data_IF_560034542780
#
_entry.id   IF_560034542780
#
_cell.length_a   1.000
_cell.length_b   1.000
_cell.length_c   1.000
_cell.angle_alpha   90.00
_cell.angle_beta   90.00
_cell.angle_gamma   90.00
#
_symmetry.space_group_name_H-M   'P 1'
#
loop_
_entity.id
_entity.type
_entity.pdbx_description
1 polymer ?
#
# COMPACT_ATOMS: atom_id res chain seq x y z
N UNK A 1 -56.18 -23.24 -36.13
CA UNK A 1 -55.98 -24.16 -34.31
C UNK A 1 -54.28 -23.33 -33.89
N UNK A 2 -54.58 -22.66 -32.65
CA UNK A 2 -53.07 -22.10 -31.77
C UNK A 2 -52.43 -21.67 -32.25
N UNK A 3 -53.04 -20.29 -31.38
CA UNK A 3 -51.76 -19.42 -31.06
C UNK A 3 -50.87 -19.62 -30.04
N UNK A 4 -49.71 -19.29 -30.29
CA UNK A 4 -49.14 -18.63 -28.79
C UNK A 4 -47.73 -17.69 -29.06
N UNK A 5 -47.83 -16.68 -28.41
CA UNK A 5 -47.10 -15.70 -28.26
C UNK A 5 -45.87 -16.35 -27.24
N UNK A 6 -44.64 -16.02 -27.68
CA UNK A 6 -43.47 -16.20 -26.77
C UNK A 6 -42.98 -14.95 -26.62
N UNK A 7 -42.94 -14.11 -25.42
CA UNK A 7 -42.25 -12.95 -25.29
C UNK A 7 -40.43 -13.05 -25.03
N UNK A 8 -39.30 -12.84 -25.87
CA UNK A 8 -38.46 -13.12 -25.41
C UNK A 8 -37.98 -12.00 -24.46
N UNK A 9 -37.74 -12.11 -23.02
CA UNK A 9 -37.09 -11.27 -22.36
C UNK A 9 -35.65 -10.25 -22.41
N UNK A 10 -35.56 -9.25 -22.57
CA UNK A 10 -34.33 -8.56 -22.32
C UNK A 10 -34.08 -8.35 -20.89
N UNK A 11 -32.62 -9.35 -20.93
CA UNK A 11 -31.79 -9.19 -19.81
C UNK A 11 -30.70 -8.86 -19.86
N UNK A 12 -30.93 -6.73 -20.09
CA UNK A 12 -29.43 -6.75 -19.55
C UNK A 12 -28.38 -6.52 -18.17
N UNK A 13 -27.70 -7.39 -18.10
CA UNK A 13 -27.07 -7.60 -17.09
C UNK A 13 -25.94 -6.64 -16.98
N UNK A 14 -26.27 -5.98 -15.86
CA UNK A 14 -25.07 -5.37 -15.13
C UNK A 14 -24.50 -6.32 -14.44
N UNK A 15 -23.13 -6.22 -15.00
CA UNK A 15 -22.14 -6.66 -14.20
C UNK A 15 -21.35 -5.98 -13.57
N UNK A 16 -22.04 -6.68 -12.32
CA UNK A 16 -21.68 -5.35 -11.55
C UNK A 16 -20.00 -5.95 -11.00
N UNK A 17 -18.96 -5.42 -11.17
CA UNK A 17 -17.44 -5.56 -11.54
C UNK A 17 -17.25 -5.65 -10.09
N UNK A 18 -17.37 -6.55 -9.02
CA UNK A 18 -16.86 -6.44 -7.94
C UNK A 18 -14.90 -6.58 -7.51
N UNK A 19 -15.01 -5.51 -7.51
CA UNK A 19 -12.97 -4.93 -7.14
C UNK A 19 -13.06 -5.85 -6.38
N UNK A 20 -12.65 -6.84 -6.60
CA UNK A 20 -11.87 -7.71 -5.23
C UNK A 20 -10.63 -7.34 -4.58
N UNK A 21 -10.72 -6.64 -3.82
CA UNK A 21 -8.97 -6.21 -3.72
C UNK A 21 -8.41 -7.53 -3.66
N UNK A 22 -7.40 -7.67 -4.16
CA UNK A 22 -6.26 -8.61 -4.75
C UNK A 22 -5.66 -8.47 -3.38
N UNK A 23 -5.38 -9.26 -2.34
CA UNK A 23 -4.79 -9.55 -1.08
C UNK A 23 -3.40 -9.30 -1.95
N UNK A 24 -2.56 -8.61 -2.06
CA UNK A 24 -1.30 -8.58 -2.45
C UNK A 24 -0.36 -9.15 -1.57
N UNK A 25 -0.67 -10.68 -1.81
CA UNK A 25 0.79 -11.48 -0.85
C UNK A 25 2.46 -11.31 -1.18
N UNK A 26 2.39 -9.95 -0.31
CA UNK A 26 3.60 -9.33 -0.08
C UNK A 26 4.85 -10.60 0.32
N UNK A 27 5.98 -10.64 -0.22
CA UNK A 27 7.29 -11.70 0.52
C UNK A 27 8.12 -11.22 0.59
N UNK A 28 8.86 -11.51 1.41
CA UNK A 28 10.29 -11.50 1.70
C UNK A 28 11.14 -11.50 0.33
N UNK A 29 12.26 -11.00 0.42
CA UNK A 29 12.59 -10.65 -0.66
C UNK A 29 12.87 -10.02 -2.05
N UNK A 30 11.25 -9.74 -2.05
CA UNK A 30 10.83 -9.27 -3.17
C UNK A 30 11.38 -7.61 -3.69
N UNK A 31 11.16 -7.37 -4.61
CA UNK A 31 11.72 -6.10 -4.96
C UNK A 31 10.14 -5.01 -5.53
N UNK A 32 10.44 -4.19 -4.67
CA UNK A 32 9.21 -3.28 -4.84
C UNK A 32 9.47 -1.42 -5.04
N UNK A 33 8.21 -1.17 -5.62
CA UNK A 33 8.23 0.10 -5.46
C UNK A 33 6.78 1.02 -5.13
N UNK A 34 7.39 2.33 -4.41
CA UNK A 34 6.63 2.92 -3.70
C UNK A 34 5.49 4.10 -4.74
N UNK A 35 4.70 4.08 -4.42
CA UNK A 35 3.79 5.56 -4.84
C UNK A 35 4.33 6.61 -4.60
N UNK A 36 4.20 7.71 -5.46
CA UNK A 36 4.07 8.87 -4.67
C UNK A 36 3.63 9.48 -3.37
N UNK A 37 4.71 10.43 -2.34
CA UNK A 37 4.46 10.77 -0.76
C UNK A 37 4.23 9.71 -0.40
N UNK A 38 4.97 8.55 -0.69
CA UNK A 38 4.83 7.04 0.58
C UNK A 38 6.21 7.98 1.04
N UNK A 39 6.40 6.77 2.30
CA UNK A 39 7.49 7.37 3.54
C UNK A 39 7.62 6.04 4.09
N UNK A 40 8.75 5.96 5.02
CA UNK A 40 9.08 5.25 5.73
C UNK A 40 9.70 5.72 6.73
N UNK A 41 9.50 5.04 8.16
CA UNK A 41 10.10 5.08 9.41
C UNK A 41 11.03 4.07 10.05
N UNK A 42 11.81 4.59 10.78
CA UNK A 42 12.78 3.60 11.69
C UNK A 42 12.41 2.53 12.10
N UNK A 43 11.59 2.95 12.96
CA UNK A 43 10.17 1.57 13.35
C UNK A 43 8.72 1.72 13.59
N UNK A 44 8.31 0.49 13.83
CA UNK A 44 6.86 0.58 13.50
C UNK A 44 6.21 1.54 14.50
N UNK A 45 6.46 1.81 15.63
CA UNK A 45 6.00 2.44 16.46
C UNK A 45 6.10 4.19 15.90
N UNK A 46 7.05 4.33 15.30
CA UNK A 46 7.00 6.11 14.45
C UNK A 46 5.90 5.97 13.35
N UNK A 47 6.41 4.70 12.39
CA UNK A 47 5.25 4.47 11.69
C UNK A 47 4.07 4.53 12.25
N UNK A 48 3.56 4.32 13.08
CA UNK A 48 2.01 4.29 13.62
C UNK A 48 1.71 5.74 14.30
N UNK A 49 2.65 6.41 14.98
CA UNK A 49 2.45 7.52 15.36
C UNK A 49 2.22 8.53 13.98
N UNK A 50 3.57 8.36 13.48
CA UNK A 50 3.01 9.61 12.14
C UNK A 50 2.07 9.48 11.22
N UNK A 51 0.99 8.03 10.56
CA UNK A 51 0.04 7.78 10.40
C UNK A 51 -1.35 8.06 11.35
N UNK A 52 -1.22 7.99 12.67
CA UNK A 52 -2.30 8.56 13.46
C UNK A 52 -2.68 10.00 12.73
N UNK A 53 -1.47 10.85 12.68
CA UNK A 53 -1.08 12.28 12.49
C UNK A 53 -2.01 12.58 10.83
N UNK A 54 -1.47 11.58 10.01
CA UNK A 54 -1.35 11.75 8.77
C UNK A 54 -3.19 11.56 8.84
N UNK A 55 -3.61 10.58 9.17
CA UNK A 55 -5.17 10.65 8.78
C UNK A 55 -6.17 11.62 10.03
N UNK A 56 -5.52 11.87 11.20
CA UNK A 56 -5.91 13.18 11.19
C UNK A 56 -5.77 14.63 11.11
N UNK A 57 -5.38 14.86 9.74
CA UNK A 57 -4.90 15.65 8.94
C UNK A 57 -3.66 16.45 9.28
N UNK A 58 -2.98 16.05 10.43
CA UNK A 58 -1.74 16.83 11.35
C UNK A 58 -0.87 17.13 10.74
N UNK A 59 -0.65 18.07 9.27
CA UNK A 59 0.25 18.34 9.38
C UNK A 59 2.07 18.86 9.69
N UNK A 60 1.42 19.70 10.87
CA UNK A 60 2.49 20.19 11.07
C UNK A 60 3.20 18.94 11.92
N UNK A 61 2.39 18.15 12.87
CA UNK A 61 2.79 17.20 13.77
C UNK A 61 3.43 15.90 13.25
N UNK A 62 3.16 15.12 11.72
CA UNK A 62 3.56 15.10 10.95
C UNK A 62 5.23 15.01 10.57
N UNK A 63 5.39 16.59 10.20
CA UNK A 63 6.71 17.08 10.35
C UNK A 63 7.52 16.67 10.85
N UNK A 64 7.10 17.12 12.43
CA UNK A 64 8.28 16.72 13.46
C UNK A 64 8.86 15.02 13.47
N UNK A 65 8.10 14.23 12.75
CA UNK A 65 8.71 13.25 12.62
C UNK A 65 9.87 13.08 11.29
N UNK A 66 9.64 14.00 10.13
CA UNK A 66 10.64 13.89 9.26
C UNK A 66 11.49 14.91 9.34
N UNK A 67 11.40 16.07 10.25
CA UNK A 67 12.46 17.12 11.06
C UNK A 67 13.24 16.10 11.95
N UNK A 68 12.86 15.10 12.82
CA UNK A 68 13.66 14.71 13.81
C UNK A 68 14.78 13.47 13.11
N UNK A 69 14.24 13.00 12.19
CA UNK A 69 14.86 11.75 11.00
C UNK A 69 14.28 10.63 11.26
N UNK A 70 13.24 10.34 11.99
CA UNK A 70 12.34 9.16 12.08
C UNK A 70 11.84 9.10 10.92
N UNK A 71 11.41 9.69 10.29
CA UNK A 71 10.76 9.03 8.80
C UNK A 71 11.41 9.69 7.75
N UNK A 72 11.57 9.19 6.50
CA UNK A 72 11.99 9.71 5.49
C UNK A 72 11.09 9.52 4.49
N UNK A 73 10.63 10.27 3.38
CA UNK A 73 10.17 10.46 2.36
C UNK A 73 10.90 9.31 1.20
N UNK A 74 10.10 7.58 0.77
CA UNK A 74 10.83 7.28 -0.20
C UNK A 74 11.08 7.65 -1.52
N UNK A 75 12.37 7.59 -2.23
CA UNK A 75 12.35 8.74 -3.68
C UNK A 75 11.56 7.75 -4.66
N UNK A 76 11.05 8.45 -5.46
CA UNK A 76 9.97 7.93 -6.48
C UNK A 76 11.11 7.70 -7.28
N UNK A 77 10.21 6.37 -8.43
CA UNK A 77 10.82 5.90 -8.84
C UNK A 77 12.52 4.76 -8.41
N UNK A 78 12.40 4.54 -7.42
CA UNK A 78 13.73 3.56 -6.48
C UNK A 78 13.27 2.70 -6.75
N UNK A 79 13.69 1.37 -6.49
CA UNK A 79 13.72 0.08 -6.20
C UNK A 79 14.55 -0.19 -4.80
N UNK A 80 13.00 -0.85 -4.05
CA UNK A 80 13.09 -1.23 -2.96
C UNK A 80 13.00 -2.97 -2.52
N UNK A 81 13.74 -3.36 -1.53
CA UNK A 81 13.40 -4.84 -1.06
C UNK A 81 13.21 -4.88 0.06
N UNK A 82 11.97 -5.93 0.41
CA UNK A 82 11.32 -6.51 1.24
C UNK A 82 12.39 -7.09 2.12
N UNK A 83 12.22 -6.72 3.39
CA UNK A 83 13.00 -7.70 4.46
C UNK A 83 11.89 -8.73 5.39
N UNK A 84 10.94 -7.97 5.66
CA UNK A 84 9.75 -8.46 6.02
C UNK A 84 8.68 -7.93 5.98
N UNK A 85 7.30 -9.28 6.40
CA UNK A 85 5.70 -8.32 6.26
C UNK A 85 5.33 -9.02 7.90
N UNK A 86 4.68 -7.75 8.25
CA UNK A 86 3.86 -8.36 9.45
C UNK A 86 2.80 -7.26 9.70
N UNK A 87 1.98 -8.33 9.27
CA UNK A 87 0.18 -7.30 8.70
C UNK A 87 0.43 -6.60 7.08
N UNK A 88 -0.21 -5.40 7.83
CA UNK A 88 0.23 -4.41 6.61
C UNK A 88 1.40 -3.44 6.91
N UNK A 89 2.57 -3.63 7.31
CA UNK A 89 3.53 -3.15 7.36
C UNK A 89 4.87 -3.97 6.67
N UNK A 90 5.31 -2.81 5.89
CA UNK A 90 6.48 -3.57 5.34
C UNK A 90 8.13 -3.41 5.95
N UNK A 91 8.65 -4.16 6.41
CA UNK A 91 10.14 -3.81 6.21
C UNK A 91 10.81 -3.88 4.97
N UNK A 92 11.77 -2.71 4.74
CA UNK A 92 11.91 -2.60 3.51
C UNK A 92 13.89 -1.92 3.54
N UNK A 93 14.59 -2.46 2.80
CA UNK A 93 15.60 -1.84 2.43
C UNK A 93 15.52 -0.64 1.15
N UNK A 94 16.61 0.09 0.74
CA UNK A 94 17.09 -0.57 -0.89
C UNK A 94 17.25 -1.21 -1.52
N UNK A 95 17.10 -1.98 -2.33
CA UNK A 95 17.45 -2.88 -3.39
C UNK A 95 18.82 -3.33 -3.60
N UNK A 96 19.76 -2.34 -3.54
CA UNK A 96 21.13 -2.34 -3.83
C UNK A 96 21.90 -2.59 -2.52
N UNK A 97 21.53 -2.52 -1.76
CA UNK A 97 21.53 -2.59 -0.01
C UNK A 97 21.62 -3.99 0.79
N UNK A 98 22.73 -4.53 1.31
CA UNK A 98 22.68 -5.82 2.01
C UNK A 98 22.24 -6.15 3.62
N UNK A 99 21.58 -5.09 3.86
CA UNK A 99 20.49 -4.76 5.56
C UNK A 99 19.86 -6.06 5.32
N UNK A 100 20.02 -6.45 6.51
CA UNK A 100 18.78 -6.89 7.07
C UNK A 100 17.57 -6.59 8.20
N UNK A 101 17.84 -4.94 8.01
CA UNK A 101 16.75 -4.31 9.20
C UNK A 101 16.63 -3.21 8.15
N UNK A 102 15.31 -2.49 8.09
CA UNK A 102 15.63 -1.06 7.13
C UNK A 102 14.07 -0.55 8.13
N UNK A 103 13.44 0.36 7.33
CA UNK A 103 12.90 1.59 7.51
C UNK A 103 11.21 0.69 7.36
N UNK A 104 10.78 1.11 7.91
CA UNK A 104 8.96 1.05 7.88
C UNK A 104 8.47 1.41 7.36
N UNK A 105 7.06 0.75 6.29
CA UNK A 105 5.86 1.28 5.67
C UNK A 105 4.90 0.51 5.45
N UNK A 106 3.69 1.43 4.74
CA UNK A 106 2.35 0.51 5.01
C UNK A 106 2.76 -0.85 3.83
N UNK A 107 2.09 -1.15 3.81
CA UNK A 107 2.04 -2.24 2.25
C UNK A 107 0.87 -1.08 0.82
N UNK A 108 0.30 0.02 1.51
CA UNK A 108 -0.72 0.55 0.86
C UNK A 108 -0.16 1.56 0.23
N UNK A 109 1.36 2.07 -0.17
CA UNK A 109 2.10 3.13 -0.01
C UNK A 109 2.88 2.40 -1.14
N UNK A 110 2.59 1.01 -1.86
CA UNK A 110 3.30 0.07 -2.96
C UNK A 110 2.45 0.17 -3.56
N UNK A 111 3.19 0.23 -4.78
CA UNK A 111 2.24 0.22 -6.31
C UNK A 111 2.12 -1.48 -6.42
N UNK A 112 0.55 -1.33 -7.08
CA UNK A 112 0.15 -2.67 -7.37
C UNK A 112 0.55 -2.99 -8.91
#
# INVERSE_FOLDING_TARGET
MKKQIALLFAIAGLAAASVQAQDVVLKPQQTIQFKANAYGCVSKDKLDAVDLHAQAGEQQKMQEFFSGYQCVSTPENSSFRVVRVVGHDVEFVNAANSDTQGLWAHDRFIKQ
#
